data_IF_720399269617
#
_entry.id   IF_720399269617
#
_cell.length_a   1.000
_cell.length_b   1.000
_cell.length_c   1.000
_cell.angle_alpha   90.00
_cell.angle_beta   90.00
_cell.angle_gamma   90.00
#
_symmetry.space_group_name_H-M   'P 1'
#
loop_
_entity.id
_entity.type
_entity.pdbx_description
1 polymer ?
#
# COMPACT_ATOMS: atom_id res chain seq x y z
N UNK A 1 -2.08 11.92 10.48
CA UNK A 1 -1.84 13.04 11.80
C UNK A 1 -0.37 13.39 11.33
N UNK A 2 -0.88 15.21 11.74
CA UNK A 2 0.49 16.07 11.28
C UNK A 2 1.64 15.53 12.02
N UNK A 3 3.06 15.70 11.63
CA UNK A 3 4.13 16.02 12.11
C UNK A 3 4.43 17.30 12.83
N UNK A 4 5.21 17.06 14.02
CA UNK A 4 5.24 18.19 15.06
C UNK A 4 6.28 18.42 15.02
N UNK A 5 7.39 17.79 15.22
CA UNK A 5 8.73 17.93 15.25
C UNK A 5 9.74 17.95 14.33
N UNK A 6 10.75 18.76 14.45
CA UNK A 6 12.11 18.84 13.39
C UNK A 6 12.06 17.63 12.50
N UNK A 7 12.50 16.77 13.42
CA UNK A 7 13.14 15.45 13.23
C UNK A 7 12.14 14.45 12.32
N UNK A 8 10.70 14.69 12.79
CA UNK A 8 9.89 13.98 11.72
C UNK A 8 9.69 14.63 10.28
N UNK A 9 9.88 16.30 10.38
CA UNK A 9 9.38 16.60 9.18
C UNK A 9 11.04 16.19 8.45
N UNK A 10 11.90 16.05 8.92
CA UNK A 10 13.34 15.82 8.11
C UNK A 10 13.16 14.27 7.18
N UNK A 11 11.90 13.34 8.81
CA UNK A 11 12.41 12.29 8.23
C UNK A 11 11.75 11.79 7.04
N UNK A 12 10.62 12.47 6.35
CA UNK A 12 9.61 12.18 5.52
C UNK A 12 10.14 13.57 4.30
N UNK A 13 11.24 14.34 5.02
CA UNK A 13 11.50 14.91 3.78
C UNK A 13 13.00 14.03 2.70
N UNK A 14 12.56 13.69 1.99
CA UNK A 14 13.36 13.27 1.23
C UNK A 14 12.43 12.81 -0.36
N UNK A 15 13.26 12.44 -1.54
CA UNK A 15 12.56 12.00 -2.59
C UNK A 15 13.43 10.60 -2.82
N UNK A 16 12.89 9.96 -4.17
CA UNK A 16 12.37 8.73 -4.56
C UNK A 16 13.83 8.69 -5.87
N UNK A 17 13.29 9.58 -6.74
CA UNK A 17 13.63 9.61 -8.12
C UNK A 17 14.74 10.72 -8.68
N UNK A 18 14.22 12.09 -8.49
CA UNK A 18 15.41 12.79 -8.41
C UNK A 18 16.37 13.06 -7.63
N UNK A 19 16.70 12.32 -6.83
CA UNK A 19 17.98 12.34 -5.93
C UNK A 19 18.72 11.02 -6.87
N UNK A 20 19.96 11.98 -7.37
CA UNK A 20 20.53 10.68 -8.35
C UNK A 20 21.61 9.78 -7.49
N UNK A 21 21.87 10.11 -6.43
CA UNK A 21 22.11 9.59 -4.92
C UNK A 21 21.16 8.71 -4.14
N UNK A 22 19.81 8.90 -4.31
CA UNK A 22 19.06 8.03 -4.17
C UNK A 22 19.26 6.61 -3.70
N UNK A 23 18.97 5.87 -2.22
CA UNK A 23 19.61 4.70 -2.34
C UNK A 23 18.40 3.56 -2.59
N UNK A 24 16.90 4.31 -3.44
CA UNK A 24 15.86 3.66 -4.20
C UNK A 24 15.97 3.30 -5.67
N UNK A 25 17.32 3.29 -5.96
CA UNK A 25 17.75 2.53 -7.31
C UNK A 25 17.41 1.18 -7.24
N UNK A 26 16.60 0.56 -8.52
CA UNK A 26 15.84 -0.98 -8.93
C UNK A 26 17.40 -1.45 -8.55
N UNK A 27 18.63 -1.10 -8.64
CA UNK A 27 20.00 -1.62 -8.89
C UNK A 27 20.39 -1.94 -7.79
N UNK A 28 20.06 -1.04 -6.62
CA UNK A 28 20.49 -0.99 -5.25
C UNK A 28 19.88 -2.47 -4.06
N UNK A 29 20.31 -2.90 -3.60
CA UNK A 29 19.96 -4.42 -2.51
C UNK A 29 20.38 -3.95 -1.52
N UNK A 30 20.83 -2.84 -0.83
CA UNK A 30 21.41 -2.72 0.48
C UNK A 30 20.96 -1.23 0.66
N UNK A 31 20.11 -1.05 1.45
CA UNK A 31 19.56 -0.29 2.30
C UNK A 31 19.94 0.23 3.85
N UNK A 32 20.16 1.31 4.25
CA UNK A 32 20.30 1.13 5.57
C UNK A 32 19.05 1.59 6.41
N UNK A 33 19.52 1.37 7.52
CA UNK A 33 17.75 1.42 8.43
C UNK A 33 17.48 2.59 8.34
N UNK A 34 17.41 3.55 7.78
CA UNK A 34 17.03 4.65 7.97
C UNK A 34 16.53 4.81 6.26
N UNK A 35 16.79 4.33 5.48
CA UNK A 35 16.16 4.14 4.12
C UNK A 35 15.13 3.46 4.16
N UNK A 36 15.35 1.88 4.50
CA UNK A 36 14.48 1.06 4.69
C UNK A 36 13.15 1.45 4.99
N UNK A 37 12.98 2.08 6.41
CA UNK A 37 12.16 2.94 6.98
C UNK A 37 11.27 3.68 6.40
N UNK A 38 11.96 4.68 5.66
CA UNK A 38 11.28 6.03 5.20
C UNK A 38 10.63 5.44 4.23
N UNK A 39 10.87 4.14 3.48
CA UNK A 39 10.34 3.44 2.11
C UNK A 39 9.30 2.72 2.50
N UNK A 40 9.25 2.15 3.58
CA UNK A 40 8.71 1.73 4.59
C UNK A 40 7.15 2.00 4.99
N UNK A 41 7.51 3.13 5.57
CA UNK A 41 6.74 3.78 6.40
C UNK A 41 5.95 4.56 5.38
N UNK A 42 6.25 5.11 4.49
CA UNK A 42 5.66 5.86 3.29
C UNK A 42 4.63 5.00 2.73
N UNK A 43 5.05 3.73 2.89
CA UNK A 43 4.00 2.90 1.71
C UNK A 43 2.75 2.40 2.92
N UNK A 44 2.99 1.94 4.30
CA UNK A 44 2.56 2.67 5.08
C UNK A 44 1.00 3.52 5.31
N UNK A 45 1.73 4.43 4.98
CA UNK A 45 0.94 5.49 5.41
C UNK A 45 0.03 5.82 4.01
N UNK A 46 0.26 5.92 2.80
CA UNK A 46 -0.12 5.88 1.81
C UNK A 46 -1.71 4.95 1.71
N UNK A 47 -0.93 3.67 1.86
CA UNK A 47 -2.18 2.58 1.91
C UNK A 47 -3.05 2.93 3.38
N UNK A 48 -2.61 3.53 4.45
CA UNK A 48 -3.75 3.51 5.36
C UNK A 48 -4.44 4.77 5.24
N UNK A 49 -3.72 5.86 4.77
CA UNK A 49 -4.46 6.87 4.08
C UNK A 49 -5.16 7.10 3.05
N UNK A 50 -5.57 6.25 2.50
CA UNK A 50 -6.64 6.18 1.35
C UNK A 50 -7.51 4.60 2.21
N UNK A 51 -7.44 4.60 2.82
CA UNK A 51 -8.38 3.36 3.40
C UNK A 51 -9.93 3.24 2.33
N UNK A 52 -10.52 4.88 2.96
CA UNK A 52 -11.90 4.76 2.46
C UNK A 52 -11.64 4.75 1.27
N UNK A 53 -10.87 4.89 0.29
CA UNK A 53 -10.84 4.55 -1.26
C UNK A 53 -11.28 3.15 -1.60
N UNK A 54 -10.46 2.66 -0.57
CA UNK A 54 -9.80 0.76 -1.07
C UNK A 54 -11.49 0.55 -0.59
N UNK A 55 -12.08 0.80 0.66
CA UNK A 55 -13.52 0.60 0.84
C UNK A 55 -14.66 0.75 -0.15
N UNK A 56 -14.69 1.91 -0.79
CA UNK A 56 -15.52 2.46 -1.86
C UNK A 56 -15.33 1.60 -2.78
N UNK A 57 -13.95 1.52 -3.21
CA UNK A 57 -14.13 0.62 -4.71
C UNK A 57 -14.55 -1.04 -4.25
N UNK A 58 -14.19 -1.50 -3.16
CA UNK A 58 -14.77 -2.79 -2.98
C UNK A 58 -16.24 -2.68 -2.74
N UNK A 59 -17.15 -1.46 -2.60
CA UNK A 59 -18.32 -2.11 -2.03
C UNK A 59 -18.99 -1.75 -3.87
N UNK A 60 -18.61 -1.17 -4.35
CA UNK A 60 -18.77 -0.61 -6.05
C UNK A 60 -18.34 -1.66 -6.33
N UNK A 61 -17.58 -2.65 -6.13
CA UNK A 61 -17.50 -3.64 -7.48
C UNK A 61 -18.34 -4.91 -6.79
N UNK A 62 -18.87 -4.81 -5.34
CA UNK A 62 -19.41 -5.68 -4.81
C UNK A 62 -21.35 -5.28 -5.70
N UNK A 63 -21.69 -4.17 -5.38
CA UNK A 63 -22.44 -3.17 -6.20
C UNK A 63 -23.00 -4.04 -7.59
N UNK A 64 -22.07 -4.02 -8.40
CA UNK A 64 -22.09 -4.48 -10.14
C UNK A 64 -22.21 -5.54 -10.30
N UNK A 65 -21.53 -6.26 -9.23
CA UNK A 65 -21.67 -7.58 -9.48
C UNK A 65 -22.57 -8.24 -9.33
N UNK A 66 -23.86 -7.89 -8.08
CA UNK A 66 -25.15 -8.29 -7.74
C UNK A 66 -25.77 -7.64 -9.01
N UNK A 67 -25.60 -6.73 -9.79
CA UNK A 67 -26.59 -5.86 -10.71
C UNK A 67 -26.19 -6.67 -12.18
N UNK A 68 -24.70 -7.24 -11.95
CA UNK A 68 -24.66 -7.98 -13.42
C UNK A 68 -23.57 -9.48 -12.64
N UNK A 69 -24.71 -10.42 -12.56
CA UNK A 69 -24.30 -11.86 -11.92
C UNK A 69 -23.74 -13.02 -12.94
N UNK A 70 -22.44 -13.18 -13.00
CA UNK A 70 -21.86 -13.99 -13.51
C UNK A 70 -22.42 -15.19 -13.92
N UNK A 71 -22.52 -15.18 -15.41
CA UNK A 71 -23.30 -17.05 -16.04
C UNK A 71 -22.69 -18.01 -15.74
N UNK A 72 -21.48 -17.96 -15.13
CA UNK A 72 -20.66 -19.06 -14.24
C UNK A 72 -20.09 -18.04 -13.01
N UNK A 73 -20.30 -18.81 -11.82
CA UNK A 73 -20.08 -18.28 -10.32
C UNK A 73 -19.23 -19.38 -10.37
N UNK A 74 -17.61 -18.95 -10.19
CA UNK A 74 -16.70 -19.78 -9.50
C UNK A 74 -16.78 -19.94 -8.06
N UNK A 75 -17.51 -20.41 -7.24
CA UNK A 75 -17.63 -20.73 -6.22
C UNK A 75 -15.98 -20.76 -5.08
N UNK A 76 -15.60 -20.11 -4.58
CA UNK A 76 -13.51 -20.34 -2.97
C UNK A 76 -14.80 -20.81 -2.48
N UNK A 77 -15.22 -22.38 -2.17
CA UNK A 77 -15.65 -22.97 -0.75
C UNK A 77 -14.81 -21.84 0.44
N UNK A 78 -15.03 -21.55 1.66
CA UNK A 78 -14.14 -21.18 2.60
C UNK A 78 -13.48 -22.62 2.98
N UNK A 79 -14.30 -23.62 3.15
CA UNK A 79 -14.04 -25.18 3.63
C UNK A 79 -12.60 -25.05 2.86
N UNK A 80 -12.29 -25.15 1.49
CA UNK A 80 -11.43 -25.22 0.71
C UNK A 80 -9.34 -24.69 1.33
N UNK A 81 -10.34 -23.51 2.09
CA UNK A 81 -9.09 -22.73 2.54
C UNK A 81 -8.70 -23.01 4.34
N UNK A 82 -9.38 -23.51 4.91
CA UNK A 82 -9.30 -23.83 6.37
C UNK A 82 -8.48 -24.91 6.39
N UNK A 83 -8.16 -26.18 5.34
CA UNK A 83 -7.42 -27.37 5.22
C UNK A 83 -5.83 -27.09 4.43
N UNK A 84 -5.29 -26.33 4.60
CA UNK A 84 -3.41 -25.89 4.36
C UNK A 84 -2.88 -25.29 5.71
#
# INVERSE_FOLDING_TARGET
>A
VPRDTDKEIEFGDFDIFDDPASPFSTFNFQYSNQAFKRLHDLMEFNTLNNIEVIKEAIKDSILQRRENPSRCSVSLSLSEIENK
#
